data_IF_280701197996
#
_entry.id   IF_280701197996
#
_cell.length_a   1.000
_cell.length_b   1.000
_cell.length_c   1.000
_cell.angle_alpha   90.00
_cell.angle_beta   90.00
_cell.angle_gamma   90.00
#
_symmetry.space_group_name_H-M   'P 1'
#
loop_
_entity.id
_entity.type
_entity.pdbx_description
1 polymer ?
#
# COMPACT_ATOMS: atom_id res chain seq x y z
N UNK A 1 21.77 15.92 4.37
CA UNK A 1 20.72 15.13 3.70
C UNK A 1 19.49 16.29 3.75
N UNK A 2 18.25 15.73 2.52
CA UNK A 2 17.28 16.36 2.55
C UNK A 2 16.05 15.99 3.84
N UNK A 3 15.33 16.84 4.39
CA UNK A 3 14.46 16.75 5.50
C UNK A 3 13.61 15.67 4.82
N UNK A 4 13.28 14.90 5.85
CA UNK A 4 11.99 13.38 5.36
C UNK A 4 11.64 13.03 6.62
N UNK A 5 9.99 13.28 7.17
CA UNK A 5 9.28 12.50 7.92
C UNK A 5 7.97 12.04 7.65
N UNK A 6 7.53 10.96 8.56
CA UNK A 6 6.47 10.42 8.10
C UNK A 6 5.09 11.03 7.89
N UNK A 7 4.96 12.28 8.44
CA UNK A 7 4.01 12.81 8.28
C UNK A 7 3.68 13.58 7.09
N UNK A 8 4.49 14.02 6.01
CA UNK A 8 4.73 14.51 4.82
C UNK A 8 4.14 13.62 4.02
N UNK A 9 3.81 12.00 4.04
CA UNK A 9 3.19 11.62 3.12
C UNK A 9 2.01 11.36 3.23
N UNK A 10 1.13 11.83 4.21
CA UNK A 10 -0.30 12.04 4.82
C UNK A 10 -1.03 12.25 3.84
N UNK A 11 -0.54 13.44 3.16
CA UNK A 11 -1.88 14.17 1.92
C UNK A 11 -1.83 13.48 0.98
N UNK A 12 -0.72 12.87 0.44
CA UNK A 12 -0.90 11.55 -0.98
C UNK A 12 -1.14 10.77 -0.47
N UNK A 13 -1.13 10.09 0.82
CA UNK A 13 -1.98 8.92 1.00
C UNK A 13 -3.40 8.89 1.18
N UNK A 14 -3.83 9.64 1.78
CA UNK A 14 -5.25 10.91 2.43
C UNK A 14 -5.46 11.06 0.28
N UNK A 15 -4.86 11.70 -0.01
CA UNK A 15 -5.75 11.72 -1.74
C UNK A 15 -5.91 10.05 -2.67
N UNK A 16 -4.95 9.39 -2.24
CA UNK A 16 -5.06 7.65 -3.10
C UNK A 16 -6.13 6.84 -2.42
N UNK A 17 -6.48 7.28 -0.92
CA UNK A 17 -7.45 6.82 -0.11
C UNK A 17 -8.97 6.37 -0.92
N UNK A 18 -9.29 5.25 -0.61
CA UNK A 18 -10.40 4.54 -1.25
C UNK A 18 -11.53 4.93 -0.28
N UNK A 19 -13.17 5.20 -0.86
CA UNK A 19 -14.01 5.20 0.58
C UNK A 19 -14.71 6.62 0.34
N UNK A 20 -14.08 7.67 -1.29
CA UNK A 20 -14.31 8.95 -0.55
C UNK A 20 -16.51 8.91 -1.55
N UNK A 21 -16.32 7.98 -1.72
CA UNK A 21 -18.09 7.72 -2.36
C UNK A 21 -18.30 6.43 -2.16
N UNK A 22 -19.75 6.12 -2.49
CA UNK A 22 -20.70 5.49 -2.22
C UNK A 22 -20.20 3.75 -3.63
N UNK A 23 -19.42 4.39 -4.21
CA UNK A 23 -19.26 3.58 -4.92
C UNK A 23 -17.85 3.07 -4.97
N UNK A 24 -16.93 3.33 -3.88
CA UNK A 24 -15.56 2.90 -3.73
C UNK A 24 -15.53 1.71 -2.95
N UNK A 25 -14.71 1.08 -2.50
CA UNK A 25 -14.25 0.27 -1.22
C UNK A 25 -14.68 1.05 -0.18
N UNK A 26 -15.09 0.34 0.84
CA UNK A 26 -15.65 1.35 2.47
C UNK A 26 -14.32 0.26 3.16
N UNK A 27 -13.44 -0.05 3.09
CA UNK A 27 -12.10 -0.57 3.55
C UNK A 27 -11.41 1.11 4.13
N UNK A 28 -10.69 1.16 5.51
CA UNK A 28 -10.22 1.94 5.61
C UNK A 28 -9.25 1.68 6.54
N UNK A 29 -7.86 1.93 5.44
CA UNK A 29 -6.71 1.56 6.26
C UNK A 29 -6.12 2.99 6.75
N UNK A 30 -5.77 2.77 7.62
CA UNK A 30 -4.76 4.17 8.75
C UNK A 30 -3.89 4.70 7.68
N UNK A 31 -3.38 3.90 6.55
CA UNK A 31 -2.38 4.56 5.42
C UNK A 31 -1.15 5.17 6.09
N UNK A 32 -0.58 4.64 7.27
CA UNK A 32 0.93 4.94 8.48
C UNK A 32 2.09 4.78 7.73
N UNK A 33 2.52 5.42 7.66
CA UNK A 33 4.19 5.03 6.74
C UNK A 33 4.89 5.42 8.08
N UNK A 34 6.06 3.86 8.12
CA UNK A 34 7.06 3.98 9.39
C UNK A 34 8.50 3.86 8.10
N UNK A 35 8.82 4.55 8.58
CA UNK A 35 10.61 4.97 8.05
C UNK A 35 11.36 3.70 8.78
N UNK A 36 11.52 2.70 7.72
CA UNK A 36 12.69 1.69 8.30
C UNK A 36 14.29 1.58 8.34
N UNK A 37 14.45 2.94 7.02
CA UNK A 37 15.55 3.43 6.52
C UNK A 37 16.03 4.30 6.01
N UNK A 38 17.58 5.12 5.91
CA UNK A 38 17.58 5.95 4.91
C UNK A 38 17.50 7.06 5.76
N UNK A 39 17.33 7.29 6.60
CA UNK A 39 16.77 8.32 7.13
C UNK A 39 17.36 8.50 8.88
N UNK A 40 18.37 9.72 9.37
CA UNK A 40 19.04 9.57 10.28
C UNK A 40 18.07 11.38 10.86
N UNK A 41 18.01 11.35 12.31
CA UNK A 41 17.75 13.06 12.55
C UNK A 41 16.86 13.62 11.62
N UNK A 42 15.91 12.92 11.04
CA UNK A 42 15.24 13.53 9.91
C UNK A 42 15.52 13.84 8.74
N UNK A 43 16.54 13.63 8.57
CA UNK A 43 17.41 14.01 7.30
C UNK A 43 18.20 12.43 6.70
N UNK A 44 17.67 12.82 5.46
CA UNK A 44 18.30 11.70 4.09
C UNK A 44 19.94 11.11 4.21
N UNK A 45 20.09 10.07 4.35
CA UNK A 45 21.35 9.39 4.59
C UNK A 45 22.13 9.47 3.30
N UNK A 46 21.27 9.19 2.10
CA UNK A 46 22.07 8.99 1.06
C UNK A 46 22.27 7.55 0.54
N UNK A 47 21.33 6.48 1.20
CA UNK A 47 20.87 5.44 1.70
C UNK A 47 19.87 4.56 1.16
N UNK A 48 19.27 3.83 0.59
CA UNK A 48 18.41 3.19 0.40
C UNK A 48 17.41 3.78 1.32
N UNK A 49 16.04 4.11 0.99
CA UNK A 49 14.88 4.72 2.16
C UNK A 49 13.67 3.51 1.72
N UNK A 50 14.01 2.92 3.40
CA UNK A 50 12.97 2.00 3.29
C UNK A 50 11.67 2.67 4.04
N UNK A 51 10.48 2.34 3.27
CA UNK A 51 9.08 2.72 3.53
C UNK A 51 8.54 1.10 3.98
N UNK A 52 7.69 1.14 5.18
CA UNK A 52 6.43 0.01 5.06
C UNK A 52 5.33 0.69 5.68
N UNK A 53 4.14 0.28 4.71
CA UNK A 53 2.50 0.25 5.47
C UNK A 53 2.06 -0.38 5.69
N UNK A 54 1.22 -0.61 6.68
CA UNK A 54 0.88 -2.05 7.44
C UNK A 54 -0.52 -2.04 6.78
N UNK A 55 -0.84 -3.02 5.98
CA UNK A 55 -2.38 -3.49 5.92
C UNK A 55 -3.08 -3.88 7.20
N UNK A 56 -4.10 -3.59 7.69
CA UNK A 56 -5.08 -3.20 8.76
C UNK A 56 -6.41 -3.92 9.45
N UNK A 57 -7.09 -3.35 7.26
CA UNK A 57 -8.40 -4.27 7.21
C UNK A 57 -8.54 -5.67 6.05
N UNK A 58 -7.54 -6.43 6.24
CA UNK A 58 -7.36 -7.54 5.46
C UNK A 58 -8.37 -8.20 5.41
N UNK A 59 -9.23 -8.27 5.25
CA UNK A 59 -9.86 -9.42 4.91
C UNK A 59 -9.96 -10.71 3.85
N UNK A 60 -9.41 -12.08 4.62
CA UNK A 60 -8.97 -13.14 3.75
C UNK A 60 -10.13 -13.98 3.35
N UNK A 61 -11.24 -13.60 3.75
CA UNK A 61 -12.63 -14.52 3.53
C UNK A 61 -12.84 -14.00 1.82
N UNK A 62 -12.86 -12.72 1.90
CA UNK A 62 -12.95 -12.32 0.35
C UNK A 62 -12.29 -12.82 -0.81
N UNK A 63 -11.40 -13.52 -0.82
CA UNK A 63 -10.49 -14.03 -1.53
C UNK A 63 -10.47 -15.48 -1.72
N UNK A 64 -10.89 -16.23 -1.16
CA UNK A 64 -10.87 -17.93 -1.32
C UNK A 64 -10.88 -18.08 -2.54
N UNK A 65 -12.39 -17.73 -3.19
CA UNK A 65 -12.96 -18.35 -4.66
C UNK A 65 -12.02 -17.48 -5.66
N UNK A 66 -11.39 -16.54 -5.36
CA UNK A 66 -10.22 -16.08 -6.48
C UNK A 66 -9.33 -17.60 -6.79
N UNK A 67 -8.54 -17.51 -5.63
CA UNK A 67 -7.84 -18.80 -5.94
C UNK A 67 -8.26 -19.87 -7.02
N UNK A 68 -9.60 -20.00 -6.93
CA UNK A 68 -10.05 -21.45 -8.13
C UNK A 68 -10.43 -21.02 -9.53
N UNK A 69 -10.42 -19.17 -10.00
CA UNK A 69 -10.93 -18.67 -11.04
C UNK A 69 -9.52 -17.81 -11.23
N UNK A 70 -9.47 -17.58 -12.81
CA UNK A 70 -8.88 -16.69 -13.94
C UNK A 70 -10.11 -15.52 -13.71
N UNK A 71 -10.07 -14.70 -13.64
CA UNK A 71 -10.89 -13.24 -13.45
C UNK A 71 -10.79 -12.21 -15.11
N UNK A 72 -11.72 -12.54 -15.58
CA UNK A 72 -11.23 -11.74 -17.00
C UNK A 72 -10.95 -10.51 -16.63
N UNK A 73 -9.89 -10.08 -17.27
CA UNK A 73 -9.44 -8.24 -17.34
C UNK A 73 -7.91 -8.08 -16.24
N UNK A 74 -7.76 -9.12 -14.89
CA UNK A 74 -7.35 -9.68 -14.02
C UNK A 74 -5.63 -10.34 -14.51
N UNK A 75 -4.50 -9.93 -13.65
CA UNK A 75 -3.33 -10.52 -14.21
C UNK A 75 -3.35 -12.41 -13.17
N UNK A 76 -4.46 -12.89 -13.27
CA UNK A 76 -4.62 -14.16 -12.51
C UNK A 76 -3.81 -14.83 -13.89
N UNK A 77 -4.13 -15.05 -14.95
CA UNK A 77 -3.45 -16.11 -15.58
C UNK A 77 -2.26 -15.86 -16.43
N UNK A 78 -2.24 -14.14 -16.09
CA UNK A 78 -0.79 -13.64 -16.76
C UNK A 78 0.50 -13.94 -15.95
N UNK A 79 0.18 -13.92 -14.57
CA UNK A 79 1.32 -14.21 -13.67
C UNK A 79 1.51 -16.41 -13.40
N UNK A 80 0.12 -16.35 -13.70
CA UNK A 80 0.25 -18.07 -13.57
C UNK A 80 1.07 -18.86 -14.83
N UNK A 81 1.07 -17.98 -16.32
CA UNK A 81 1.99 -18.51 -17.44
C UNK A 81 3.17 -18.22 -16.81
N UNK A 82 3.80 -16.81 -16.19
CA UNK A 82 5.04 -16.54 -15.99
C UNK A 82 5.90 -16.94 -15.36
N UNK A 83 5.52 -17.64 -13.96
CA UNK A 83 5.99 -18.03 -12.77
C UNK A 83 5.76 -19.18 -12.26
#
# INVERSE_FOLDING_TARGET
GLEIAPEEFTHDLQRRASGKSRHTSARREADEIEILSGVYEGRTTGTPIGLLIRNTDQRSKDYSNIAQQFRPGHADYTYWQKY
#
